data_IF_533943822014
#
_entry.id   IF_533943822014
#
_cell.length_a   1.000
_cell.length_b   1.000
_cell.length_c   1.000
_cell.angle_alpha   90.00
_cell.angle_beta   90.00
_cell.angle_gamma   90.00
#
_symmetry.space_group_name_H-M   'P 1'
#
loop_
_entity.id
_entity.type
_entity.pdbx_description
1 polymer ?
#
# COMPACT_ATOMS: atom_id res chain seq x y z
N UNK A 1 63.37 -40.90 -63.51
CA UNK A 1 62.58 -40.79 -64.50
C UNK A 1 61.33 -42.12 -63.19
N UNK A 2 60.01 -41.72 -63.06
CA UNK A 2 59.50 -41.43 -61.80
C UNK A 2 58.41 -42.72 -61.39
N UNK A 3 57.79 -42.48 -60.08
CA UNK A 3 56.55 -43.30 -59.87
C UNK A 3 56.43 -42.93 -58.16
N UNK A 4 55.00 -42.16 -58.26
CA UNK A 4 54.58 -41.45 -57.60
C UNK A 4 54.10 -41.49 -56.22
N UNK A 5 54.35 -41.02 -55.43
CA UNK A 5 53.53 -41.17 -53.84
C UNK A 5 52.20 -40.30 -53.87
N UNK A 6 51.45 -40.85 -52.73
CA UNK A 6 50.04 -40.67 -53.03
C UNK A 6 49.76 -39.68 -51.73
N UNK A 7 49.09 -38.47 -52.63
CA UNK A 7 48.97 -37.56 -51.60
C UNK A 7 47.56 -37.13 -50.85
N UNK A 8 47.00 -37.66 -49.85
CA UNK A 8 45.95 -37.23 -49.40
C UNK A 8 45.68 -36.09 -48.98
N UNK A 9 44.58 -35.35 -49.23
CA UNK A 9 44.46 -34.08 -48.31
C UNK A 9 44.01 -34.41 -46.96
N UNK A 10 44.29 -33.35 -45.98
CA UNK A 10 43.44 -33.11 -44.44
C UNK A 10 41.94 -32.89 -44.67
N UNK A 11 41.52 -33.75 -43.66
CA UNK A 11 39.97 -33.60 -43.64
C UNK A 11 39.71 -32.37 -42.69
N UNK A 12 39.03 -31.33 -43.46
CA UNK A 12 38.64 -29.97 -42.71
C UNK A 12 37.76 -30.64 -41.86
N UNK A 13 37.72 -30.55 -40.51
CA UNK A 13 36.52 -30.29 -39.87
C UNK A 13 35.67 -29.08 -39.58
N UNK A 14 34.86 -29.28 -39.97
CA UNK A 14 33.71 -28.25 -40.25
C UNK A 14 33.02 -28.29 -38.76
N UNK A 15 33.38 -27.14 -37.68
CA UNK A 15 33.13 -27.36 -36.52
C UNK A 15 31.60 -26.25 -36.96
N UNK A 16 30.69 -27.57 -36.75
CA UNK A 16 29.32 -26.86 -36.95
C UNK A 16 28.72 -25.82 -35.78
N UNK A 17 28.57 -24.74 -35.35
CA UNK A 17 28.34 -23.39 -34.39
C UNK A 17 27.12 -23.22 -34.66
N UNK A 18 26.47 -23.88 -33.30
CA UNK A 18 24.93 -23.81 -33.62
C UNK A 18 24.81 -22.43 -32.93
N UNK A 19 24.14 -21.72 -33.17
CA UNK A 19 23.91 -20.29 -32.45
C UNK A 19 22.80 -20.66 -31.28
N UNK A 20 23.50 -20.73 -30.11
CA UNK A 20 22.89 -20.42 -29.00
C UNK A 20 21.80 -18.96 -28.97
N UNK A 21 20.47 -19.61 -29.42
CA UNK A 21 19.11 -18.62 -29.17
C UNK A 21 19.19 -18.82 -27.59
N UNK A 22 19.86 -17.48 -27.31
CA UNK A 22 19.07 -16.82 -25.96
C UNK A 22 17.91 -16.78 -25.83
N UNK A 23 17.30 -17.67 -25.41
CA UNK A 23 15.20 -17.31 -24.89
C UNK A 23 15.70 -16.59 -24.21
N UNK A 24 15.36 -15.02 -23.73
CA UNK A 24 14.70 -14.34 -22.96
C UNK A 24 13.46 -14.32 -22.28
N UNK A 25 13.32 -15.72 -21.73
CA UNK A 25 11.96 -15.97 -21.07
C UNK A 25 11.59 -14.13 -20.67
N UNK A 26 10.57 -13.75 -21.57
CA UNK A 26 9.94 -12.48 -20.93
C UNK A 26 8.72 -12.76 -19.70
N UNK A 27 9.62 -13.19 -18.49
CA UNK A 27 8.43 -12.72 -17.42
C UNK A 27 7.64 -12.38 -17.73
N UNK A 28 6.71 -12.83 -17.79
CA UNK A 28 4.96 -12.16 -17.28
C UNK A 28 5.27 -11.18 -16.46
N UNK A 29 4.85 -10.00 -16.35
CA UNK A 29 4.19 -9.00 -14.92
C UNK A 29 4.02 -10.00 -14.62
N UNK A 30 4.43 -10.30 -12.56
CA UNK A 30 3.50 -10.69 -11.58
C UNK A 30 2.16 -10.10 -11.73
N UNK A 31 0.96 -10.79 -11.41
CA UNK A 31 -0.04 -10.50 -11.16
C UNK A 31 0.04 -8.69 -10.54
N UNK A 32 -0.84 -7.49 -10.86
CA UNK A 32 -1.09 -6.79 -9.85
C UNK A 32 -1.89 -7.58 -8.71
N UNK A 33 -0.87 -6.78 -7.61
CA UNK A 33 -1.75 -7.52 -5.95
C UNK A 33 -0.58 -6.48 -5.23
N UNK A 34 -1.33 -6.32 -3.96
CA UNK A 34 -0.97 -6.12 -2.79
C UNK A 34 -1.09 -6.83 -1.85
N UNK A 35 -0.25 -7.27 -1.15
CA UNK A 35 -0.25 -8.01 0.22
C UNK A 35 -0.41 -6.81 1.57
N UNK A 36 -1.28 -6.47 2.52
CA UNK A 36 -1.50 -6.27 3.34
C UNK A 36 -1.58 -6.51 4.56
N UNK A 37 -0.28 -6.83 5.43
CA UNK A 37 -0.13 -7.42 6.38
C UNK A 37 -0.16 -6.47 7.83
N UNK A 38 -0.86 -6.68 8.58
CA UNK A 38 -0.93 -6.61 9.85
C UNK A 38 -0.08 -6.32 10.96
N UNK A 39 0.65 -5.10 11.56
CA UNK A 39 1.70 -5.14 12.04
C UNK A 39 1.08 -5.39 13.77
N UNK A 40 0.50 -3.87 14.11
CA UNK A 40 -0.39 -4.17 15.19
C UNK A 40 -1.21 -2.88 15.46
N UNK A 41 -1.75 -2.82 16.44
CA UNK A 41 -2.58 -1.55 16.24
C UNK A 41 -3.14 -1.21 15.65
N UNK A 42 -2.94 -0.06 14.70
CA UNK A 42 -3.21 0.97 12.98
C UNK A 42 -2.12 -0.13 12.48
N UNK A 43 -1.49 -0.60 12.72
CA UNK A 43 0.24 -0.11 11.99
C UNK A 43 -0.33 -1.75 10.96
N UNK A 44 0.38 -1.15 9.75
CA UNK A 44 0.11 -1.94 8.72
C UNK A 44 1.42 -1.91 8.01
N UNK A 45 1.75 -2.74 7.03
CA UNK A 45 2.46 -3.40 6.44
C UNK A 45 2.10 -3.77 4.83
N UNK A 46 2.62 -2.76 3.87
CA UNK A 46 1.98 -3.23 2.41
C UNK A 46 2.71 -3.54 1.57
N UNK A 47 3.39 -4.71 0.83
CA UNK A 47 4.16 -5.46 0.02
C UNK A 47 3.70 -5.62 -1.25
N UNK A 48 4.78 -5.27 -2.05
CA UNK A 48 4.18 -5.48 -3.56
C UNK A 48 5.57 -5.58 -4.34
N UNK A 49 6.13 -6.41 -5.35
CA UNK A 49 7.36 -5.57 -6.24
C UNK A 49 8.80 -6.10 -5.37
N UNK A 50 8.77 -6.88 -4.29
CA UNK A 50 9.48 -6.88 -3.61
C UNK A 50 10.06 -6.06 -2.67
N UNK A 51 9.10 -4.77 -3.04
CA UNK A 51 9.32 -3.57 -1.71
C UNK A 51 8.36 -3.80 -0.83
N UNK A 52 8.80 -2.99 0.23
CA UNK A 52 7.77 -2.57 1.52
C UNK A 52 6.94 -0.94 1.86
N UNK A 53 5.95 -1.08 2.43
CA UNK A 53 5.71 0.49 2.67
C UNK A 53 5.13 -0.03 4.20
N UNK A 54 5.70 0.64 5.13
CA UNK A 54 5.44 0.67 6.74
C UNK A 54 4.22 2.23 6.81
N UNK A 55 3.00 1.64 7.23
CA UNK A 55 2.50 2.86 7.98
C UNK A 55 1.89 2.66 9.48
N UNK A 56 2.33 4.03 10.35
CA UNK A 56 1.86 3.28 12.02
C UNK A 56 2.55 2.47 12.67
N UNK A 57 3.90 1.64 12.41
CA UNK A 57 4.26 0.46 12.58
C UNK A 57 5.32 0.61 13.79
N UNK A 58 6.11 2.10 13.73
CA UNK A 58 6.90 2.15 14.16
C UNK A 58 6.57 2.95 16.01
N UNK A 59 5.64 2.19 16.39
CA UNK A 59 4.84 2.46 17.58
C UNK A 59 6.09 1.82 19.01
N UNK A 60 6.27 1.95 20.04
CA UNK A 60 6.65 0.71 21.01
C UNK A 60 5.89 1.13 22.20
N UNK A 61 4.76 1.34 22.27
CA UNK A 61 3.73 1.73 23.89
C UNK A 61 3.49 0.23 24.28
N UNK A 62 3.86 0.12 25.62
CA UNK A 62 3.57 -0.73 26.45
C UNK A 62 1.85 -1.10 27.27
N UNK A 63 1.49 -0.08 26.27
CA UNK A 63 -0.35 -0.08 26.88
C UNK A 63 -0.99 -1.04 26.34
N UNK A 64 -1.68 -1.85 27.19
CA UNK A 64 -2.67 -3.33 27.03
C UNK A 64 -3.62 -2.52 26.50
N UNK A 65 -4.20 -0.97 26.16
CA UNK A 65 -5.47 -1.18 25.80
C UNK A 65 -5.26 -1.20 23.99
N UNK A 66 -4.06 -1.56 23.53
CA UNK A 66 -3.85 -1.48 21.88
C UNK A 66 -3.31 -2.97 21.59
N UNK A 67 -3.98 -3.45 20.79
CA UNK A 67 -2.80 -4.59 19.96
C UNK A 67 -1.62 -4.23 19.95
N UNK A 68 -0.78 -5.41 20.21
CA UNK A 68 0.91 -4.72 19.65
C UNK A 68 1.45 -5.92 18.82
N UNK A 69 2.85 -5.66 18.61
CA UNK A 69 3.41 -6.33 18.18
C UNK A 69 4.55 -7.02 19.01
N UNK A 70 4.73 -8.20 18.56
CA UNK A 70 4.98 -9.02 19.59
C UNK A 70 6.62 -9.14 19.78
N UNK A 71 7.32 -9.46 20.99
CA UNK A 71 8.55 -8.72 21.02
C UNK A 71 9.52 -9.32 19.95
N UNK A 72 9.44 -10.72 19.29
CA UNK A 72 10.25 -11.21 18.13
C UNK A 72 9.92 -10.08 17.08
N UNK A 73 8.81 -10.43 16.73
CA UNK A 73 8.23 -8.56 15.72
C UNK A 73 9.32 -7.88 16.13
N UNK A 74 8.71 -7.16 17.13
CA UNK A 74 8.75 -5.71 17.47
C UNK A 74 11.01 -5.86 17.45
N UNK A 75 11.44 -6.83 18.07
CA UNK A 75 12.68 -6.97 17.98
C UNK A 75 13.72 -6.85 15.91
N UNK A 76 12.69 -7.68 15.25
CA UNK A 76 12.81 -7.36 13.83
C UNK A 76 12.88 -6.34 13.03
N UNK A 77 11.44 -5.91 13.29
CA UNK A 77 10.89 -3.95 12.97
C UNK A 77 12.25 -3.80 13.66
N UNK A 78 12.60 -3.48 14.80
CA UNK A 78 13.65 -2.48 15.09
C UNK A 78 15.11 -2.48 14.04
N UNK A 79 15.24 -3.88 14.00
CA UNK A 79 17.08 -4.28 13.05
C UNK A 79 16.71 -3.98 11.80
N UNK A 80 15.71 -4.04 11.34
CA UNK A 80 14.95 -4.32 9.77
C UNK A 80 15.39 -5.45 9.19
N UNK A 81 15.01 -6.46 9.87
CA UNK A 81 15.49 -7.67 9.56
C UNK A 81 14.01 -8.11 9.31
N UNK A 82 13.84 -9.16 8.68
CA UNK A 82 12.69 -9.59 8.15
C UNK A 82 11.44 -10.30 8.81
N UNK A 83 10.55 -9.52 7.95
CA UNK A 83 9.79 -8.94 6.95
C UNK A 83 9.81 -7.34 6.87
N UNK A 84 11.05 -7.41 7.24
CA UNK A 84 11.47 -5.17 7.26
C UNK A 84 12.76 -4.95 6.73
N UNK A 85 12.97 -6.30 5.83
CA UNK A 85 14.92 -5.87 5.41
C UNK A 85 14.26 -5.31 3.96
N UNK A 86 13.56 -5.26 3.25
CA UNK A 86 13.12 -4.28 2.29
C UNK A 86 11.67 -3.38 2.05
N UNK A 87 11.82 -2.29 2.88
CA UNK A 87 11.53 -1.27 3.97
C UNK A 87 11.53 -0.07 2.25
N UNK A 88 10.63 0.53 1.65
CA UNK A 88 10.94 1.49 1.15
C UNK A 88 10.87 3.05 1.55
N UNK A 89 9.68 2.83 2.19
CA UNK A 89 8.52 3.85 2.84
C UNK A 89 8.08 3.57 4.36
N UNK A 90 8.68 4.40 5.45
CA UNK A 90 7.90 4.69 6.64
C UNK A 90 6.73 5.41 7.03
N UNK A 91 5.89 5.95 7.20
CA UNK A 91 4.45 6.57 7.08
C UNK A 91 3.96 6.67 8.24
N UNK A 92 3.89 7.68 9.04
CA UNK A 92 3.76 7.96 10.23
C UNK A 92 2.03 8.76 9.78
N UNK A 93 1.17 8.74 10.59
CA UNK A 93 -0.22 9.40 10.56
C UNK A 93 -0.34 10.49 11.49
N UNK A 94 0.24 10.82 12.88
CA UNK A 94 0.05 11.58 13.59
C UNK A 94 0.99 10.99 15.10
N UNK A 95 1.06 11.76 15.89
CA UNK A 95 2.13 11.83 16.69
C UNK A 95 1.85 10.88 17.91
N UNK A 96 0.71 10.29 18.31
CA UNK A 96 0.25 9.84 19.48
C UNK A 96 0.94 8.50 19.74
N UNK A 97 1.49 7.99 20.58
CA UNK A 97 2.33 7.36 21.19
C UNK A 97 2.02 5.54 21.04
N UNK A 98 0.49 5.48 20.07
CA UNK A 98 0.08 4.03 19.76
C UNK A 98 0.56 4.13 18.23
N UNK A 99 0.60 5.29 17.55
CA UNK A 99 1.04 5.23 16.16
C UNK A 99 2.32 5.45 15.84
N UNK A 100 3.39 5.89 16.50
CA UNK A 100 4.53 6.77 16.43
C UNK A 100 5.24 6.97 17.75
N UNK A 101 6.54 6.50 17.60
CA UNK A 101 7.95 6.69 18.66
C UNK A 101 8.89 6.84 17.86
N UNK A 102 9.97 8.13 18.69
CA UNK A 102 10.69 9.10 17.88
C UNK A 102 11.94 8.23 18.11
N UNK A 103 11.86 7.07 19.35
CA UNK A 103 12.96 6.25 19.35
C UNK A 103 13.16 4.91 18.51
N UNK A 104 12.12 4.62 18.54
CA UNK A 104 11.71 3.74 17.30
C UNK A 104 12.09 3.85 15.72
N UNK A 105 11.88 5.23 15.71
CA UNK A 105 11.88 5.71 13.91
C UNK A 105 13.72 6.11 13.93
N UNK A 106 14.28 6.89 15.09
CA UNK A 106 15.62 6.65 15.21
C UNK A 106 16.25 5.25 14.73
N UNK A 107 15.89 4.02 15.72
CA UNK A 107 16.41 2.92 15.73
C UNK A 107 16.51 2.05 14.43
N UNK A 108 15.26 2.38 13.95
CA UNK A 108 15.15 1.85 12.39
C UNK A 108 15.86 2.50 11.26
N UNK A 109 15.61 3.61 11.71
CA UNK A 109 16.43 4.81 10.26
C UNK A 109 18.43 4.50 10.23
N UNK A 110 18.63 4.16 11.75
CA UNK A 110 19.65 3.84 11.76
C UNK A 110 20.33 2.11 10.73
N UNK A 111 19.22 1.06 10.83
CA UNK A 111 19.73 0.25 10.23
C UNK A 111 18.95 -0.30 9.17
N UNK A 112 17.91 0.79 8.37
CA UNK A 112 17.65 0.54 7.16
C UNK A 112 18.17 2.22 6.37
N UNK A 113 19.42 2.44 6.20
CA UNK A 113 19.27 3.57 5.55
C UNK A 113 18.58 4.22 4.59
N UNK A 114 18.62 2.88 3.70
CA UNK A 114 17.77 2.89 2.39
C UNK A 114 15.67 3.39 2.31
N UNK A 115 15.36 3.34 4.03
CA UNK A 115 13.98 3.82 4.35
C UNK A 115 14.22 5.45 4.12
N UNK A 116 12.91 5.78 3.31
CA UNK A 116 12.28 7.22 3.49
C UNK A 116 11.26 7.35 4.44
N UNK A 117 11.19 8.79 4.98
CA UNK A 117 10.61 8.79 6.12
C UNK A 117 9.18 9.45 5.62
N UNK A 118 8.44 9.77 5.95
CA UNK A 118 6.73 10.55 5.98
C UNK A 118 5.58 11.01 6.95
N UNK A 119 6.32 12.55 7.72
CA UNK A 119 6.01 12.33 9.27
C UNK A 119 5.02 13.75 9.42
N UNK A 120 4.35 13.63 10.32
CA UNK A 120 3.54 14.77 10.62
C UNK A 120 4.39 16.16 10.94
N UNK A 121 4.18 17.15 11.38
CA UNK A 121 5.22 17.96 11.79
C UNK A 121 5.48 17.71 12.65
N UNK A 122 4.58 17.63 13.28
CA UNK A 122 4.75 17.68 15.01
C UNK A 122 5.64 15.99 15.16
N UNK A 123 5.32 15.04 14.51
CA UNK A 123 6.06 13.51 14.86
C UNK A 123 7.46 14.14 14.40
N UNK A 124 8.01 14.96 13.33
CA UNK A 124 8.98 15.05 12.87
C UNK A 124 9.81 16.28 13.61
N UNK A 125 9.06 17.03 14.17
CA UNK A 125 9.87 17.51 15.60
C UNK A 125 10.45 17.09 16.65
N UNK A 126 9.78 15.86 16.63
CA UNK A 126 10.85 14.84 17.99
C UNK A 126 11.84 13.91 17.57
N UNK A 127 12.09 14.04 15.80
CA UNK A 127 13.27 13.41 15.48
C UNK A 127 14.12 13.81 14.50
N UNK A 128 13.88 15.83 14.82
CA UNK A 128 14.76 16.59 14.04
C UNK A 128 16.50 15.72 12.87
N UNK A 129 17.09 15.10 13.96
CA UNK A 129 18.20 14.10 13.99
C UNK A 129 18.24 13.25 12.87
N UNK A 130 17.10 12.50 12.27
CA UNK A 130 17.06 11.77 11.26
C UNK A 130 16.92 12.35 9.95
N UNK A 131 17.74 11.80 8.31
CA UNK A 131 18.20 13.46 7.98
C UNK A 131 17.36 12.46 6.47
N UNK A 132 16.97 10.93 6.75
CA UNK A 132 16.19 10.57 5.30
C UNK A 132 14.49 10.60 5.06
N UNK A 133 14.03 11.95 6.26
CA UNK A 133 12.58 12.25 6.18
C UNK A 133 12.65 13.01 5.76
N UNK A 134 11.42 12.64 4.49
CA UNK A 134 11.01 13.79 3.42
C UNK A 134 9.84 14.68 3.75
N UNK A 135 10.37 16.08 4.14
CA UNK A 135 9.58 17.26 4.69
C UNK A 135 8.60 17.72 3.61
N UNK A 136 7.01 16.98 4.25
CA UNK A 136 6.11 17.29 3.15
C UNK A 136 4.74 18.12 3.92
N UNK A 137 4.82 19.31 3.39
CA UNK A 137 3.64 20.06 3.72
C UNK A 137 2.08 20.47 2.75
N UNK A 138 1.65 19.63 3.64
CA UNK A 138 0.14 19.40 3.31
C UNK A 138 -0.86 20.01 4.23
N UNK A 139 -1.53 21.22 2.94
CA UNK A 139 -2.50 22.07 3.96
C UNK A 139 -3.96 21.21 4.17
N UNK A 140 -4.05 21.69 5.65
CA UNK A 140 -5.18 21.28 5.99
C UNK A 140 -6.70 21.03 5.51
N UNK A 141 -6.87 20.41 5.73
CA UNK A 141 -8.36 20.21 4.58
C UNK A 141 -8.16 20.51 3.49
N UNK A 142 -7.38 20.73 2.39
CA UNK A 142 -7.24 21.30 1.30
C UNK A 142 -5.68 20.97 0.39
N UNK A 143 -6.91 20.13 -0.82
CA UNK A 143 -5.93 19.43 -1.51
C UNK A 143 -4.68 18.28 -1.21
N UNK A 144 -4.01 17.80 -1.77
CA UNK A 144 -2.79 16.62 -1.41
C UNK A 144 -1.04 16.87 -1.72
N UNK A 145 -0.86 16.17 -1.69
CA UNK A 145 0.96 16.23 -1.97
C UNK A 145 1.37 14.82 -2.27
N UNK A 146 1.80 14.74 -3.35
CA UNK A 146 2.24 13.02 -3.60
C UNK A 146 3.94 13.40 -3.87
N UNK A 147 4.24 11.72 -3.68
CA UNK A 147 5.68 11.65 -3.88
C UNK A 147 5.56 10.08 -4.42
N UNK A 148 6.78 10.26 -5.11
CA UNK A 148 6.85 8.69 -5.95
C UNK A 148 8.44 8.55 -5.74
N UNK A 149 8.14 6.90 -5.72
CA UNK A 149 9.88 6.20 -6.04
C UNK A 149 9.52 4.96 -6.95
N UNK A 150 10.30 4.43 -7.77
CA UNK A 150 9.80 3.43 -8.52
C UNK A 150 9.14 2.28 -7.66
N UNK A 151 7.41 2.12 -8.86
CA UNK A 151 6.92 1.11 -8.34
C UNK A 151 5.75 1.41 -7.14
N UNK A 152 6.73 2.53 -6.91
CA UNK A 152 5.49 3.26 -5.36
C UNK A 152 4.96 4.74 -5.26
N UNK A 153 3.95 4.93 -5.78
CA UNK A 153 3.38 6.42 -5.28
C UNK A 153 2.47 6.65 -4.35
N UNK A 154 2.50 7.51 -3.12
CA UNK A 154 2.37 7.99 -1.92
C UNK A 154 1.43 9.39 -2.15
N UNK A 155 -0.02 9.42 -2.13
CA UNK A 155 -0.62 10.78 -2.17
C UNK A 155 -1.22 11.32 -0.33
N UNK A 156 -0.74 12.41 0.14
CA UNK A 156 -0.51 12.56 1.47
C UNK A 156 -1.92 13.94 1.50
N UNK A 157 -2.84 13.53 2.34
CA UNK A 157 -3.85 14.49 2.88
C UNK A 157 -3.41 15.38 4.44
N UNK A 158 -4.06 16.01 4.48
CA UNK A 158 -4.26 16.93 6.19
C UNK A 158 -5.19 16.67 6.65
N UNK A 159 -5.86 15.60 7.41
CA UNK A 159 -7.13 15.69 7.79
C UNK A 159 -7.17 15.74 9.19
N UNK A 160 -8.67 16.16 9.76
CA UNK A 160 -9.62 16.60 11.14
C UNK A 160 -8.80 14.57 12.03
N UNK A 161 -8.55 15.20 13.04
CA UNK A 161 -8.26 13.75 13.80
C UNK A 161 -9.45 13.50 14.57
N UNK A 162 -10.08 12.34 14.89
CA UNK A 162 -11.14 12.41 15.71
C UNK A 162 -10.88 12.16 17.31
N UNK A 163 -12.21 13.13 18.05
CA UNK A 163 -12.21 13.86 19.39
C UNK A 163 -12.46 12.21 19.75
N UNK A 164 -11.73 12.03 20.89
CA UNK A 164 -12.28 10.31 21.83
C UNK A 164 -12.14 11.05 23.32
N UNK A 165 -12.87 10.30 24.06
CA UNK A 165 -12.48 10.21 25.68
C UNK A 165 -12.90 11.44 26.12
N UNK A 166 -13.50 12.69 25.95
CA UNK A 166 -13.23 13.90 26.55
C UNK A 166 -12.01 14.45 26.12
N UNK A 167 -11.30 14.22 25.37
CA UNK A 167 -10.12 14.67 24.83
C UNK A 167 -10.23 15.55 23.72
N UNK A 168 -9.85 17.01 23.50
CA UNK A 168 -9.63 17.47 22.52
C UNK A 168 -8.19 17.19 21.70
N UNK A 169 -8.62 16.60 20.61
CA UNK A 169 -7.12 16.54 19.22
C UNK A 169 -7.31 17.17 18.57
N UNK A 170 -8.10 18.32 18.42
CA UNK A 170 -7.92 19.70 17.34
C UNK A 170 -6.29 20.16 17.16
N UNK A 171 -5.52 19.91 17.82
CA UNK A 171 -4.55 20.41 17.40
C UNK A 171 -3.86 19.16 16.81
N UNK A 172 -3.80 18.24 16.89
CA UNK A 172 -2.91 16.48 16.33
C UNK A 172 -3.00 16.85 14.67
N UNK A 173 -1.72 16.95 14.00
CA UNK A 173 -1.97 16.59 13.05
C UNK A 173 -1.95 15.58 12.34
N UNK A 174 -3.14 15.04 11.47
CA UNK A 174 -3.04 13.87 11.43
C UNK A 174 -3.14 13.22 9.57
N UNK A 175 -2.30 12.65 9.33
CA UNK A 175 -1.89 12.33 7.90
C UNK A 175 -2.60 11.04 7.33
N UNK A 176 -3.03 11.44 6.55
CA UNK A 176 -3.77 10.20 5.90
C UNK A 176 -3.12 10.09 4.35
N UNK A 177 -3.22 8.45 4.13
CA UNK A 177 -2.16 8.20 2.99
C UNK A 177 -2.68 7.04 2.14
N UNK A 178 -2.92 7.66 0.73
CA UNK A 178 -3.09 6.62 -0.47
C UNK A 178 -2.05 6.17 -1.08
N UNK A 179 -1.55 5.08 -0.86
CA UNK A 179 -0.44 4.04 -1.55
C UNK A 179 -1.05 3.34 -2.39
N UNK A 180 -0.56 3.64 -3.73
CA UNK A 180 -0.14 3.03 -5.01
C UNK A 180 0.78 2.49 -5.05
N UNK A 181 0.83 1.01 -5.24
CA UNK A 181 1.60 -0.02 -5.11
C UNK A 181 1.50 -1.60 -5.65
N UNK A 182 1.79 -2.03 -7.01
CA UNK A 182 1.45 -3.79 -7.11
C UNK A 182 0.28 -2.97 -7.93
N UNK A 183 0.00 -2.26 -8.67
CA UNK A 183 -1.01 -1.40 -9.02
C UNK A 183 -2.21 -1.39 -8.27
N UNK A 184 -2.47 -1.55 -6.92
CA UNK A 184 -3.79 -1.83 -6.26
C UNK A 184 -3.03 0.45 -5.59
N UNK A 185 -4.82 0.46 -5.28
CA UNK A 185 -4.51 1.88 -4.11
C UNK A 185 -5.35 1.72 -2.89
N UNK A 186 -3.76 1.55 -1.72
CA UNK A 186 -4.97 1.43 -0.59
C UNK A 186 -4.86 2.69 0.19
N UNK A 187 -6.13 3.14 1.00
CA UNK A 187 -6.20 4.45 1.72
C UNK A 187 -5.72 3.80 3.23
N UNK A 188 -5.27 4.74 3.81
CA UNK A 188 -4.96 4.47 4.98
C UNK A 188 -5.52 6.06 5.57
N UNK A 189 -6.64 5.71 6.82
CA UNK A 189 -7.34 7.14 7.23
C UNK A 189 -6.60 7.63 8.92
N UNK A 190 -5.45 6.56 9.08
CA UNK A 190 -4.79 6.95 10.43
C UNK A 190 -6.28 7.46 11.76
N UNK A 191 -6.20 8.43 12.00
CA UNK A 191 -7.38 8.54 13.11
C UNK A 191 -7.85 9.64 13.14
N UNK A 192 -8.94 9.82 11.45
CA UNK A 192 -9.91 10.59 10.89
C UNK A 192 -10.99 10.67 11.47
N UNK A 193 -11.46 11.75 12.12
CA UNK A 193 -13.01 11.80 12.26
C UNK A 193 -14.01 11.76 10.58
N UNK A 194 -15.17 11.12 11.07
CA UNK A 194 -15.62 10.07 9.85
C UNK A 194 -17.05 11.29 9.93
N UNK A 195 -16.66 12.63 9.62
CA UNK A 195 -17.81 13.59 9.25
C UNK A 195 -17.71 13.73 7.81
N UNK A 196 -18.91 14.30 7.02
CA UNK A 196 -18.74 14.52 5.55
C UNK A 196 -17.94 15.72 5.65
N UNK A 197 -18.01 16.51 6.37
CA UNK A 197 -17.24 18.00 6.21
C UNK A 197 -15.94 17.63 6.14
N UNK A 198 -15.40 16.40 6.72
CA UNK A 198 -13.44 16.39 7.24
C UNK A 198 -13.41 15.64 5.40
N UNK A 199 -14.10 15.29 4.56
CA UNK A 199 -13.58 14.15 3.65
C UNK A 199 -14.41 15.08 2.05
N UNK A 200 -14.65 16.37 2.20
CA UNK A 200 -15.44 16.98 1.62
C UNK A 200 -14.63 17.40 0.53
N UNK A 201 -12.95 18.31 0.53
CA UNK A 201 -12.30 18.69 0.31
C UNK A 201 -11.44 17.32 -0.65
N UNK A 202 -11.31 15.93 -0.66
CA UNK A 202 -10.76 15.49 -1.66
C UNK A 202 -11.21 14.63 -2.50
N UNK A 203 -12.68 14.19 -2.54
CA UNK A 203 -13.27 13.30 -3.74
C UNK A 203 -12.27 12.13 -3.81
N UNK A 204 -12.22 11.25 -2.45
CA UNK A 204 -11.57 9.69 -2.76
C UNK A 204 -12.58 8.66 -3.84
N UNK A 205 -13.62 9.22 -4.10
CA UNK A 205 -14.46 8.26 -4.79
C UNK A 205 -13.62 8.20 -6.53
N UNK A 206 -13.23 9.80 -6.80
CA UNK A 206 -12.78 9.38 -8.34
C UNK A 206 -11.10 8.84 -8.00
N UNK A 207 -10.92 8.65 -7.48
CA UNK A 207 -9.38 7.84 -6.86
C UNK A 207 -9.60 6.88 -7.27
N UNK A 208 -10.70 5.64 -7.18
CA UNK A 208 -10.68 4.30 -7.23
C UNK A 208 -10.47 3.58 -5.96
N UNK A 209 -10.09 3.84 -4.77
CA UNK A 209 -9.66 3.22 -3.63
C UNK A 209 -9.71 1.30 -3.40
N UNK A 210 -9.07 0.37 -3.98
CA UNK A 210 -8.91 -0.91 -4.47
C UNK A 210 -9.86 -1.03 -2.56
N UNK A 211 -8.76 -0.63 -1.53
CA UNK A 211 -9.09 -1.08 -0.08
C UNK A 211 -9.05 0.32 0.56
N UNK A 212 -9.57 0.26 1.67
CA UNK A 212 -9.47 1.11 3.17
C UNK A 212 -8.88 0.27 4.56
N UNK A 213 -7.78 1.20 4.91
CA UNK A 213 -7.32 0.74 6.28
C UNK A 213 -8.21 1.73 7.53
N UNK A 214 -9.32 1.65 8.13
CA UNK A 214 -10.00 2.42 8.83
C UNK A 214 -9.53 1.63 10.20
N UNK A 215 -9.37 2.45 11.54
CA UNK A 215 -9.32 2.41 12.96
C UNK A 215 -11.37 1.95 13.02
N UNK A 216 -11.28 1.29 14.24
CA UNK A 216 -12.41 0.49 14.09
C UNK A 216 -13.05 0.90 16.03
N UNK A 217 -12.51 1.61 16.74
CA UNK A 217 -13.22 1.46 18.18
C UNK A 217 -14.51 1.94 18.17
N UNK A 218 -15.39 1.14 19.02
CA UNK A 218 -16.60 1.59 19.07
C UNK A 218 -17.30 3.19 19.06
N UNK A 219 -16.52 4.42 18.74
CA UNK A 219 -17.37 5.45 19.21
C UNK A 219 -17.26 5.83 17.54
N UNK A 220 -16.07 4.87 16.95
CA UNK A 220 -16.67 5.19 15.10
C UNK A 220 -17.48 4.38 14.23
N UNK A 221 -17.49 3.92 15.38
CA UNK A 221 -18.98 1.92 14.81
C UNK A 221 -19.86 2.59 14.95
N UNK A 222 -20.74 3.09 14.01
CA UNK A 222 -22.35 3.63 14.05
C UNK A 222 -22.69 3.59 12.37
N UNK A 223 -23.86 3.66 12.25
CA UNK A 223 -24.41 3.13 11.10
C UNK A 223 -24.37 4.71 10.07
N UNK A 224 -24.31 5.53 10.45
CA UNK A 224 -23.87 6.58 9.92
C UNK A 224 -22.59 7.17 9.65
N UNK A 225 -21.40 7.10 10.70
CA UNK A 225 -19.92 7.41 10.10
C UNK A 225 -20.32 5.86 8.90
N UNK A 226 -20.13 4.93 9.28
CA UNK A 226 -20.03 3.89 8.11
C UNK A 226 -21.22 4.20 6.34
N UNK A 227 -21.64 5.01 6.56
CA UNK A 227 -22.26 5.69 5.89
C UNK A 227 -21.33 6.87 5.03
N UNK A 228 -20.62 7.62 5.98
CA UNK A 228 -19.62 8.55 5.64
C UNK A 228 -18.64 7.70 4.78
N UNK A 229 -18.47 6.47 5.49
CA UNK A 229 -16.98 5.66 4.79
C UNK A 229 -17.43 5.24 3.34
N UNK A 230 -18.82 4.63 3.06
CA UNK A 230 -19.23 4.11 1.96
C UNK A 230 -19.29 5.32 0.79
N UNK A 231 -19.89 6.49 1.03
CA UNK A 231 -20.10 7.63 0.01
C UNK A 231 -18.94 8.33 -0.29
N UNK A 232 -18.05 8.82 1.06
CA UNK A 232 -17.14 9.46 1.01
C UNK A 232 -15.91 8.84 0.55
N UNK A 233 -15.73 7.88 0.73
CA UNK A 233 -14.19 6.85 0.13
C UNK A 233 -14.61 5.78 -0.80
N UNK A 234 -15.74 5.62 -0.52
CA UNK A 234 -16.37 4.29 -2.28
C UNK A 234 -14.97 3.04 -2.00
N UNK A 235 -14.57 2.45 -0.72
CA UNK A 235 -13.62 1.62 -1.21
C UNK A 235 -14.15 0.22 -1.35
N UNK A 236 -13.85 -0.69 -1.87
CA UNK A 236 -13.76 -1.77 -2.59
C UNK A 236 -13.94 -3.10 -1.11
N UNK A 237 -13.13 -2.83 -0.47
CA UNK A 237 -12.58 -3.84 0.58
C UNK A 237 -12.20 -3.35 1.86
N UNK A 238 -12.70 -3.27 2.61
CA UNK A 238 -12.21 -2.42 4.28
C UNK A 238 -11.70 -3.54 5.29
N UNK A 239 -10.33 -3.18 5.61
CA UNK A 239 -9.93 -3.26 6.75
C UNK A 239 -9.65 -2.33 7.85
N UNK A 240 -10.49 -3.39 8.99
CA UNK A 240 -10.28 -3.09 10.37
C UNK A 240 -9.51 -3.09 11.11
N UNK A 241 -8.57 -2.29 11.53
CA UNK A 241 -7.32 -2.32 12.74
C UNK A 241 -7.90 -1.56 14.03
N UNK A 242 -7.12 -0.60 14.54
CA UNK A 242 -7.35 -0.34 16.06
C UNK A 242 -7.94 -1.04 17.12
N UNK A 243 -7.77 -1.88 16.90
CA UNK A 243 -9.09 -3.03 17.89
C UNK A 243 -8.40 -2.63 19.94
N UNK A 244 -9.41 -2.64 20.57
CA UNK A 244 -8.97 -3.19 22.23
C UNK A 244 -8.32 -4.19 21.85
N UNK A 245 -7.22 -4.24 22.67
CA UNK A 245 -6.72 -5.97 22.83
C UNK A 245 -7.27 -6.41 24.13
N UNK A 246 -8.00 -5.95 24.95
CA UNK A 246 -8.65 -6.31 25.95
C UNK A 246 -10.52 -7.00 25.59
N UNK A 247 -10.22 -6.89 24.22
CA UNK A 247 -12.09 -7.23 23.95
C UNK A 247 -12.06 -7.36 22.47
N UNK A 248 -10.93 -8.08 21.82
CA UNK A 248 -11.30 -8.42 20.79
C UNK A 248 -12.32 -8.85 19.86
N UNK A 249 -13.16 -10.31 20.63
CA UNK A 249 -14.01 -10.72 20.21
C UNK A 249 -15.35 -9.66 20.05
N UNK A 250 -15.55 -9.19 20.94
CA UNK A 250 -16.59 -7.87 20.93
C UNK A 250 -16.54 -6.77 20.00
N UNK A 251 -15.18 -6.32 19.60
CA UNK A 251 -14.82 -5.39 19.06
C UNK A 251 -15.10 -5.91 17.35
N UNK A 252 -14.54 -6.87 17.13
CA UNK A 252 -14.57 -7.97 16.07
C UNK A 252 -16.45 -7.83 15.82
N UNK A 253 -17.12 -8.67 16.63
CA UNK A 253 -18.51 -8.40 16.60
C UNK A 253 -19.03 -7.58 16.05
N UNK A 254 -18.43 -6.28 16.82
CA UNK A 254 -19.14 -4.66 16.30
C UNK A 254 -18.52 -4.34 14.78
N UNK A 255 -17.35 -5.10 14.31
CA UNK A 255 -17.48 -4.77 13.27
C UNK A 255 -17.90 -5.31 12.04
N UNK A 256 -18.12 -7.12 12.24
CA UNK A 256 -18.88 -7.57 11.76
C UNK A 256 -20.75 -7.17 11.01
N UNK A 257 -21.09 -6.62 12.18
CA UNK A 257 -22.64 -6.05 12.73
C UNK A 257 -22.41 -5.11 11.61
N UNK A 258 -21.57 -4.49 10.91
CA UNK A 258 -21.75 -3.03 10.00
C UNK A 258 -20.84 -2.99 9.31
N UNK A 259 -19.35 -3.66 8.83
CA UNK A 259 -19.06 -4.52 7.47
C UNK A 259 -18.57 -6.03 7.86
N UNK A 260 -19.67 -6.87 7.38
CA UNK A 260 -20.24 -8.03 7.76
C UNK A 260 -18.50 -8.99 6.54
N UNK A 261 -18.38 -8.21 5.38
CA UNK A 261 -17.20 -8.27 4.16
C UNK A 261 -16.03 -8.09 4.68
N UNK A 262 -15.98 -6.92 5.51
CA UNK A 262 -14.56 -6.54 6.46
C UNK A 262 -13.41 -7.67 6.78
N UNK A 263 -12.09 -7.37 6.34
CA UNK A 263 -11.09 -8.14 6.83
C UNK A 263 -10.85 -7.24 8.39
N UNK A 264 -10.72 -8.26 9.30
CA UNK A 264 -10.40 -7.91 10.49
C UNK A 264 -9.28 -8.67 10.84
N UNK A 265 -8.06 -7.52 10.96
CA UNK A 265 -7.14 -7.60 11.92
C UNK A 265 -6.99 -7.67 13.68
N UNK A 266 -6.86 -9.34 14.05
CA UNK A 266 -7.12 -9.48 15.61
C UNK A 266 -5.09 -9.94 16.17
N UNK A 267 -4.60 -10.20 15.21
CA UNK A 267 -3.06 -10.79 15.28
C UNK A 267 -2.28 -10.16 14.40
N UNK A 268 -1.02 -9.86 14.69
CA UNK A 268 -0.10 -9.23 14.31
C UNK A 268 0.56 -10.56 13.14
N UNK A 269 0.77 -9.88 11.79
CA UNK A 269 1.34 -11.05 10.63
C UNK A 269 0.10 -11.67 10.18
N UNK A 270 -1.20 -11.31 10.42
CA UNK A 270 -2.29 -11.79 9.55
C UNK A 270 -2.00 -11.14 8.45
N UNK A 271 -2.11 -11.59 7.11
CA UNK A 271 -2.12 -11.00 5.77
C UNK A 271 -3.50 -11.37 4.90
N UNK A 272 -3.77 -10.23 3.76
CA UNK A 272 -4.00 -10.10 2.94
C UNK A 272 -3.88 -9.79 1.87
N UNK A 273 -4.31 -10.81 0.92
CA UNK A 273 -3.92 -10.30 -0.88
C UNK A 273 -4.81 -9.76 -1.87
N UNK A 274 -4.81 -8.33 -1.70
CA UNK A 274 -5.43 -7.77 -2.45
C UNK A 274 -4.95 -7.57 -3.92
N UNK A 275 -6.57 -7.52 -5.07
CA UNK A 275 -5.93 -7.34 -6.12
C UNK A 275 -6.61 -6.33 -6.56
N UNK A 276 -6.07 -5.55 -7.44
CA UNK A 276 -6.80 -4.33 -8.45
C UNK A 276 -8.00 -4.67 -9.37
N UNK A 277 -9.05 -3.80 -9.30
CA UNK A 277 -9.82 -3.49 -10.28
C UNK A 277 -9.33 -3.84 -11.68
N UNK A 278 -10.00 -4.30 -12.30
CA UNK A 278 -9.50 -4.62 -13.78
C UNK A 278 -11.08 -3.12 -14.18
N UNK A 279 -9.99 -1.74 -14.74
CA UNK A 279 -10.46 -0.75 -15.05
C UNK A 279 -12.28 -1.41 -15.73
N UNK A 280 -13.07 -0.87 -16.14
CA UNK A 280 -14.04 -0.94 -16.22
C UNK A 280 -13.87 -1.00 -18.20
N UNK A 281 -13.87 -2.54 -18.16
CA UNK A 281 -13.50 -2.52 -19.76
C UNK A 281 -14.10 -1.56 -20.68
N UNK A 282 -13.37 -0.86 -21.54
CA UNK A 282 -14.10 0.05 -22.26
C UNK A 282 -14.56 -0.82 -23.17
N UNK A 283 -15.83 -0.93 -23.39
CA UNK A 283 -16.04 -1.89 -24.33
C UNK A 283 -16.24 -1.17 -26.12
N UNK A 284 -15.05 -1.78 -26.83
CA UNK A 284 -14.36 -1.12 -27.78
C UNK A 284 -15.51 -1.93 -29.06
N UNK A 285 -16.56 -1.38 -29.32
CA UNK A 285 -17.59 -1.52 -30.05
C UNK A 285 -16.91 -1.27 -31.21
N UNK A 286 -16.24 -2.13 -31.78
CA UNK A 286 -16.01 -2.69 -33.11
C UNK A 286 -17.18 -2.62 -33.47
N UNK A 287 -17.95 -1.62 -34.44
CA UNK A 287 -18.53 -1.33 -35.15
C UNK A 287 -18.17 -2.27 -36.78
N UNK A 288 -18.35 -3.65 -36.80
CA UNK A 288 -17.78 -3.69 -38.06
C UNK A 288 -18.60 -3.06 -39.27
N UNK A 289 -17.78 -2.00 -40.16
CA UNK A 289 -18.13 -2.07 -41.32
C UNK A 289 -18.38 -2.75 -42.57
N UNK A 290 -19.19 -3.54 -42.36
CA UNK A 290 -19.53 -4.52 -44.00
C UNK A 290 -20.16 -3.52 -44.37
N UNK A 291 -18.84 -3.79 -45.26
CA UNK A 291 -19.27 -3.11 -46.69
C UNK A 291 -20.10 -3.67 -47.58
N UNK A 292 -21.59 -2.48 -48.04
CA UNK A 292 -22.25 -2.76 -49.43
C UNK A 292 -21.19 -2.21 -50.35
N UNK A 293 -21.02 -2.91 -51.27
CA UNK A 293 -20.26 -3.39 -52.88
C UNK A 293 -21.42 -3.33 -53.31
N UNK A 294 -22.22 -2.38 -53.74
CA UNK A 294 -23.48 -2.68 -54.37
C UNK A 294 -22.54 -2.58 -56.19
N UNK A 295 -23.27 -4.40 -56.69
CA UNK A 295 -22.47 -4.83 -57.83
C UNK A 295 -23.01 -3.38 -58.97
N UNK A 296 -22.07 -2.83 -59.72
CA UNK A 296 -22.53 -2.77 -60.83
C UNK A 296 -22.87 -3.60 -61.74
N UNK A 297 -23.64 -4.14 -62.44
CA UNK A 297 -23.80 -4.47 -63.76
C UNK A 297 -23.83 -3.97 -65.12
N UNK A 298 -23.11 -4.15 -65.72
CA UNK A 298 -23.33 -3.57 -67.03
C UNK A 298 -23.68 -4.69 -68.34
N UNK A 299 -24.42 -4.19 -69.23
CA UNK A 299 -24.83 -5.06 -70.48
C UNK A 299 -25.42 -6.93 -70.34
N UNK A 300 -26.81 -7.05 -71.37
CA UNK A 300 -27.37 -6.14 -72.47
C UNK A 300 -28.61 -5.59 -72.92
#
# INVERSE_FOLDING_TARGET
MPTALFNTPPMKAVALLLPLALLTALASPAPAQMEVTFVGNNGVMLSAGGDSVLIDSLFTHTDPFWTRLPTAGRTALLRAESPFDNVRWSLTTHNHPDHFNAQAVRVFSGNSPETQFILSPQARGSVADVTSVVTIDVPFQNGSSTVTSPGIEIEIFHMEHFDQFGNDFSRVQDYTYLVTMGGVKLLHLGDVDYIPENFAAFDFPSRGIDGVVIPTFNTLLTSANRQVILDQVAPRHIFATHLRAGQLEQEAANVRALYPEATIFTESFQSFTIQPVPEPSGLLLVAGAAGLAACRRFSC
#
